data_IF_596677637059
#
_entry.id   IF_596677637059
#
_cell.length_a   1.000
_cell.length_b   1.000
_cell.length_c   1.000
_cell.angle_alpha   90.00
_cell.angle_beta   90.00
_cell.angle_gamma   90.00
#
_symmetry.space_group_name_H-M   'P 1'
#
loop_
_entity.id
_entity.type
_entity.pdbx_description
1 polymer ?
#
# COMPACT_ATOMS: atom_id res chain seq x y z
N UNK A 1 3.04 14.32 -9.24
CA UNK A 1 2.44 14.03 -7.84
C UNK A 1 3.16 13.22 -6.93
N UNK A 2 4.67 12.41 -7.90
CA UNK A 2 5.55 12.25 -6.85
C UNK A 2 7.09 13.21 -6.15
N UNK A 3 6.64 14.20 -6.70
CA UNK A 3 7.83 15.36 -5.89
C UNK A 3 7.86 15.65 -4.82
N UNK A 4 6.31 15.97 -3.63
CA UNK A 4 6.16 15.60 -2.48
C UNK A 4 7.19 14.77 -1.92
N UNK A 5 7.32 13.76 -2.16
CA UNK A 5 7.62 12.75 -1.30
C UNK A 5 9.05 12.53 -0.92
N UNK A 6 9.65 13.33 -2.29
CA UNK A 6 11.36 13.20 -2.37
C UNK A 6 11.36 14.43 -1.12
N UNK A 7 10.55 15.66 -1.29
CA UNK A 7 11.09 16.57 -0.25
C UNK A 7 10.95 16.76 1.08
N UNK A 8 9.92 15.23 1.59
CA UNK A 8 9.52 15.12 2.98
C UNK A 8 11.07 13.97 3.25
N UNK A 9 11.74 14.90 4.22
CA UNK A 9 12.83 14.16 4.77
C UNK A 9 12.59 13.31 5.88
N UNK A 10 13.44 12.29 6.24
CA UNK A 10 12.97 11.33 6.94
C UNK A 10 13.56 9.41 6.51
N UNK A 11 12.92 9.00 7.35
CA UNK A 11 12.76 7.25 7.20
C UNK A 11 12.20 6.63 6.26
N UNK A 12 10.45 7.57 6.14
CA UNK A 12 9.58 7.44 4.96
C UNK A 12 10.06 7.79 3.30
N UNK A 13 10.80 8.56 3.18
CA UNK A 13 11.58 9.19 1.98
C UNK A 13 12.47 8.39 1.86
N UNK A 14 12.93 7.34 2.21
CA UNK A 14 14.29 6.70 2.18
C UNK A 14 13.64 5.28 1.51
N UNK A 15 12.53 5.13 2.19
CA UNK A 15 11.48 4.18 1.59
C UNK A 15 11.01 4.37 0.42
N UNK A 16 10.05 5.35 0.18
CA UNK A 16 9.21 5.69 -1.15
C UNK A 16 10.00 6.28 -2.15
N UNK A 17 11.23 7.03 -1.54
CA UNK A 17 11.67 7.40 -2.75
C UNK A 17 12.21 6.25 -4.08
N UNK A 18 13.01 4.79 -4.14
CA UNK A 18 12.99 4.35 -4.49
C UNK A 18 12.29 3.47 -5.85
N UNK A 19 10.35 3.98 -4.94
CA UNK A 19 9.35 3.61 -6.15
C UNK A 19 9.52 4.43 -7.01
N UNK A 20 9.25 6.03 -6.04
CA UNK A 20 8.94 7.29 -6.95
C UNK A 20 9.71 7.62 -7.93
N UNK A 21 10.63 7.18 -7.60
CA UNK A 21 11.53 7.20 -9.09
C UNK A 21 11.23 5.77 -10.26
N UNK A 22 11.13 5.03 -9.73
CA UNK A 22 10.88 3.63 -10.60
C UNK A 22 9.16 4.21 -11.81
N UNK A 23 8.63 5.01 -11.40
CA UNK A 23 7.86 5.24 -11.87
C UNK A 23 7.90 6.47 -12.39
N UNK A 24 8.82 7.18 -11.72
CA UNK A 24 8.67 8.91 -12.41
C UNK A 24 9.51 7.80 -14.15
N UNK A 25 10.40 7.22 -13.90
CA UNK A 25 11.36 7.02 -14.92
C UNK A 25 10.34 5.48 -16.21
N UNK A 26 9.62 5.21 -15.40
CA UNK A 26 8.67 4.72 -16.40
C UNK A 26 8.01 5.33 -17.07
N UNK A 27 6.79 6.21 -16.28
CA UNK A 27 5.98 6.98 -17.29
C UNK A 27 6.96 7.75 -18.10
N UNK A 28 8.24 8.72 -17.89
CA UNK A 28 9.06 8.97 -18.74
C UNK A 28 9.61 8.21 -20.06
N UNK A 29 10.14 6.83 -20.14
CA UNK A 29 10.09 5.56 -21.03
C UNK A 29 9.05 5.80 -21.97
N UNK A 30 7.71 5.46 -21.31
CA UNK A 30 6.11 5.16 -21.78
C UNK A 30 5.83 6.37 -22.56
N UNK A 31 5.99 7.49 -22.20
CA UNK A 31 5.97 8.83 -22.89
C UNK A 31 6.71 8.49 -23.97
N UNK A 32 8.09 8.70 -23.90
CA UNK A 32 8.84 8.44 -25.17
C UNK A 32 8.35 7.55 -26.44
N UNK A 33 8.34 6.04 -25.69
CA UNK A 33 7.62 4.86 -26.47
C UNK A 33 6.63 5.43 -27.22
N UNK A 34 5.61 6.04 -26.11
CA UNK A 34 4.21 6.37 -26.87
C UNK A 34 4.25 7.51 -27.98
N UNK A 35 5.09 8.06 -28.37
CA UNK A 35 5.43 9.03 -29.36
C UNK A 35 6.19 8.16 -30.32
N UNK A 36 7.35 7.01 -30.07
CA UNK A 36 7.88 6.69 -31.44
C UNK A 36 7.34 5.04 -31.47
N UNK A 37 6.80 4.21 -30.62
CA UNK A 37 6.91 2.74 -30.91
C UNK A 37 5.37 2.66 -31.43
N UNK A 38 4.29 3.09 -30.24
CA UNK A 38 2.83 3.34 -30.71
C UNK A 38 2.57 3.64 -32.78
N UNK A 39 3.26 4.78 -33.08
CA UNK A 39 2.60 5.19 -34.59
C UNK A 39 3.92 4.12 -35.57
N UNK A 40 5.01 3.82 -35.01
CA UNK A 40 5.38 2.99 -35.81
C UNK A 40 4.55 1.56 -35.75
N UNK A 41 4.25 0.93 -34.39
CA UNK A 41 3.51 -0.46 -34.66
C UNK A 41 2.19 -0.41 -35.60
N UNK A 42 1.55 0.87 -34.94
CA UNK A 42 0.15 1.33 -35.79
C UNK A 42 0.53 1.14 -37.65
N UNK A 43 1.57 1.86 -38.57
CA UNK A 43 1.36 1.95 -39.45
C UNK A 43 2.10 0.30 -39.75
N UNK A 44 2.51 -0.79 -39.20
CA UNK A 44 3.18 -1.75 -39.22
C UNK A 44 2.39 -2.81 -39.02
N UNK A 45 1.18 -2.98 -38.01
CA UNK A 45 0.16 -3.50 -37.62
C UNK A 45 -1.29 -3.34 -38.09
N UNK A 46 -2.04 -2.29 -38.57
CA UNK A 46 -3.32 -1.94 -38.54
C UNK A 46 -3.02 -1.85 -40.25
N UNK A 47 -3.91 -2.99 -40.70
CA UNK A 47 -4.31 -2.51 -42.52
C UNK A 47 -5.78 -1.45 -42.53
N UNK A 48 -5.52 -0.70 -43.46
CA UNK A 48 -6.81 0.05 -43.73
C UNK A 48 -7.64 -0.13 -43.86
N UNK A 49 -8.31 -1.53 -44.32
CA UNK A 49 -9.72 -2.12 -44.83
C UNK A 49 -10.57 -2.38 -43.75
N UNK A 50 -9.73 -2.41 -42.82
CA UNK A 50 -11.05 -2.80 -41.26
C UNK A 50 -11.26 -1.37 -40.45
N UNK A 51 -12.00 -0.33 -41.10
CA UNK A 51 -12.33 0.62 -40.02
C UNK A 51 -13.62 0.40 -40.02
N UNK A 52 -13.90 0.03 -39.04
CA UNK A 52 -15.48 -0.21 -38.59
C UNK A 52 -16.18 1.27 -38.89
N UNK A 53 -17.71 0.84 -39.54
CA UNK A 53 -18.04 1.90 -39.23
C UNK A 53 -19.09 2.03 -38.25
N UNK A 54 -19.41 3.32 -37.92
CA UNK A 54 -19.49 3.63 -36.58
C UNK A 54 -21.13 3.29 -36.21
N UNK A 55 -21.24 1.79 -35.97
CA UNK A 55 -22.17 1.42 -35.20
C UNK A 55 -21.87 1.83 -33.59
N UNK A 56 -23.25 2.63 -33.47
CA UNK A 56 -23.72 3.02 -32.11
C UNK A 56 -23.43 1.91 -31.10
N UNK A 57 -21.86 1.88 -30.19
CA UNK A 57 -22.12 0.44 -29.45
C UNK A 57 -22.86 0.96 -28.34
N UNK A 58 -23.54 -0.55 -27.78
CA UNK A 58 -24.69 -0.44 -26.74
C UNK A 58 -23.73 0.54 -25.18
N UNK A 59 -23.00 0.86 -25.18
CA UNK A 59 -22.40 1.88 -24.10
C UNK A 59 -22.58 3.68 -24.49
N UNK A 60 -22.28 3.97 -25.96
CA UNK A 60 -23.14 4.78 -26.49
C UNK A 60 -24.35 5.54 -26.10
N UNK A 61 -25.39 4.32 -26.31
CA UNK A 61 -26.66 4.63 -25.74
C UNK A 61 -27.03 4.59 -24.72
N UNK A 62 -26.27 4.41 -23.73
CA UNK A 62 -25.97 4.76 -22.13
C UNK A 62 -25.38 5.68 -21.32
N UNK A 63 -24.19 6.06 -22.16
CA UNK A 63 -23.69 7.09 -21.95
C UNK A 63 -24.29 8.56 -22.32
N UNK A 64 -24.83 8.99 -23.41
CA UNK A 64 -25.32 9.85 -23.99
C UNK A 64 -26.41 10.24 -23.33
N UNK A 65 -27.66 9.50 -22.86
CA UNK A 65 -28.99 10.40 -21.89
C UNK A 65 -28.01 10.28 -20.64
N UNK A 66 -27.49 9.80 -20.10
CA UNK A 66 -26.74 10.01 -18.59
C UNK A 66 -25.99 10.90 -18.58
N UNK A 67 -25.46 10.98 -19.42
CA UNK A 67 -24.85 12.97 -19.79
C UNK A 67 -25.40 13.89 -20.13
N UNK A 68 -26.35 13.50 -20.76
CA UNK A 68 -27.11 14.86 -21.03
C UNK A 68 -28.29 14.91 -19.97
N UNK A 69 -28.61 14.05 -19.37
CA UNK A 69 -29.26 13.97 -18.03
C UNK A 69 -28.34 15.06 -16.63
N UNK A 70 -26.96 14.57 -17.08
CA UNK A 70 -25.66 15.09 -15.78
C UNK A 70 -25.80 16.85 -16.24
N UNK A 71 -25.27 17.42 -17.51
CA UNK A 71 -25.50 18.32 -18.19
C UNK A 71 -26.98 19.34 -17.77
N UNK A 72 -27.61 18.58 -18.10
CA UNK A 72 -29.14 19.58 -17.42
C UNK A 72 -29.84 19.64 -15.92
N UNK A 73 -29.05 19.04 -15.34
CA UNK A 73 -28.81 18.95 -13.94
C UNK A 73 -28.08 19.21 -13.08
N UNK A 74 -27.03 20.33 -13.47
CA UNK A 74 -26.03 21.00 -13.15
C UNK A 74 -25.79 20.59 -10.96
N UNK A 75 -27.50 21.11 -11.09
CA UNK A 75 -27.51 21.57 -9.30
C UNK A 75 -27.29 20.54 -8.68
N UNK A 76 -28.08 19.33 -9.08
CA UNK A 76 -28.34 17.89 -8.62
C UNK A 76 -27.07 17.32 -8.99
N UNK A 77 -26.13 17.03 -10.27
CA UNK A 77 -24.68 17.01 -10.00
C UNK A 77 -24.08 17.23 -9.24
N UNK A 78 -23.82 18.52 -9.07
CA UNK A 78 -23.10 19.07 -7.84
C UNK A 78 -23.22 18.30 -6.68
N UNK A 79 -24.98 18.73 -6.19
CA UNK A 79 -25.03 18.00 -4.81
C UNK A 79 -24.42 17.03 -4.38
N UNK A 80 -24.80 16.28 -5.15
CA UNK A 80 -24.44 14.16 -5.44
C UNK A 80 -23.00 14.31 -5.26
N UNK A 81 -22.23 14.90 -5.79
CA UNK A 81 -20.78 15.22 -5.94
C UNK A 81 -20.38 15.81 -4.50
N UNK A 82 -20.67 16.49 -3.84
CA UNK A 82 -20.38 17.32 -2.49
C UNK A 82 -20.90 16.27 -1.63
N UNK A 83 -22.06 15.92 -1.68
CA UNK A 83 -22.60 14.83 -0.88
C UNK A 83 -21.39 13.30 -0.73
N UNK A 84 -20.82 12.95 -1.45
CA UNK A 84 -20.28 11.69 -2.22
C UNK A 84 -18.92 11.98 -1.68
N UNK A 85 -18.16 13.25 -1.78
CA UNK A 85 -17.02 13.68 -1.12
C UNK A 85 -17.22 14.15 0.41
N UNK A 86 -18.05 14.67 0.51
CA UNK A 86 -18.18 14.97 2.76
C UNK A 86 -18.55 13.32 2.75
N UNK A 87 -18.93 12.53 2.44
CA UNK A 87 -19.15 11.39 3.05
C UNK A 87 -17.97 10.71 3.31
N UNK A 88 -17.36 10.58 1.70
CA UNK A 88 -15.84 10.09 2.05
C UNK A 88 -14.66 10.53 2.84
N UNK A 89 -14.59 11.86 2.96
CA UNK A 89 -13.94 12.77 3.85
C UNK A 89 -14.11 12.23 5.40
N UNK A 90 -15.15 12.06 5.86
CA UNK A 90 -16.29 11.56 6.92
C UNK A 90 -15.37 10.58 7.65
N UNK A 91 -15.38 9.42 6.33
CA UNK A 91 -15.04 8.10 6.73
C UNK A 91 -13.50 7.97 6.86
N UNK A 92 -12.81 9.40 6.29
CA UNK A 92 -11.61 8.96 6.14
C UNK A 92 -10.75 9.25 7.61
N UNK A 93 -11.90 10.02 8.71
CA UNK A 93 -11.79 10.16 9.63
C UNK A 93 -11.94 9.14 10.99
N UNK A 94 -13.17 8.32 10.48
CA UNK A 94 -13.00 6.99 11.40
C UNK A 94 -12.21 6.20 10.64
N UNK A 95 -11.30 5.65 9.84
CA UNK A 95 -10.26 5.14 10.00
C UNK A 95 -8.88 5.05 11.24
N UNK A 96 -8.72 3.57 11.89
CA UNK A 96 -7.54 4.13 12.67
C UNK A 96 -6.54 3.94 11.81
N UNK A 97 -5.33 5.33 12.20
CA UNK A 97 -4.04 5.34 11.46
C UNK A 97 -2.95 4.50 11.94
N UNK A 98 -2.59 3.61 11.82
CA UNK A 98 -1.12 2.42 12.07
C UNK A 98 -0.27 3.19 11.09
N UNK A 99 0.51 4.22 12.12
CA UNK A 99 1.78 4.69 11.04
C UNK A 99 2.94 3.52 10.45
N UNK A 100 2.73 1.92 11.03
CA UNK A 100 3.57 1.10 10.47
C UNK A 100 2.56 -0.36 10.95
N UNK A 101 2.02 -0.35 9.63
CA UNK A 101 1.51 -1.90 9.71
C UNK A 101 2.23 -2.93 10.35
N UNK A 102 1.55 -3.83 11.55
CA UNK A 102 2.49 -4.80 11.69
C UNK A 102 2.75 -5.68 10.63
N UNK A 103 3.96 -5.71 10.16
CA UNK A 103 4.75 -6.13 8.97
C UNK A 103 4.53 -7.58 9.74
N UNK A 104 3.91 -8.61 9.55
CA UNK A 104 3.35 -9.83 10.19
C UNK A 104 4.62 -11.00 10.00
N UNK A 105 5.34 -10.11 10.86
CA UNK A 105 6.72 -11.59 12.10
C UNK A 105 5.57 -11.82 12.39
N UNK A 106 5.21 -13.40 12.33
CA UNK A 106 4.86 -13.90 14.10
C UNK A 106 6.11 -14.12 14.79
N UNK A 107 6.80 -13.31 15.33
CA UNK A 107 7.46 -12.97 16.51
C UNK A 107 6.88 -12.37 17.50
N UNK A 108 6.77 -12.67 18.95
CA UNK A 108 6.31 -12.74 20.24
C UNK A 108 7.47 -12.52 20.88
N UNK A 109 7.82 -10.84 20.98
CA UNK A 109 8.91 -10.37 22.13
C UNK A 109 8.27 -10.60 23.96
N UNK A 110 8.45 -11.53 24.57
CA UNK A 110 8.70 -11.89 25.82
C UNK A 110 10.09 -11.02 26.47
N UNK A 111 9.67 -10.19 27.32
CA UNK A 111 10.66 -10.22 28.39
C UNK A 111 10.03 -10.20 29.48
N UNK A 112 11.29 -11.08 30.53
CA UNK A 112 11.23 -11.45 31.90
C UNK A 112 11.98 -11.09 32.75
N UNK A 113 11.54 -10.26 33.67
CA UNK A 113 12.29 -9.41 34.63
C UNK A 113 12.42 -10.10 36.02
N UNK A 114 13.56 -9.95 36.34
CA UNK A 114 14.23 -11.15 37.55
C UNK A 114 14.92 -10.08 38.67
N UNK A 115 14.08 -10.29 39.71
CA UNK A 115 14.39 -9.18 41.05
C UNK A 115 15.81 -9.34 41.39
N UNK A 116 16.34 -8.31 41.29
CA UNK A 116 18.10 -8.01 41.49
C UNK A 116 18.93 -8.78 42.70
N UNK A 117 20.14 -9.25 42.35
CA UNK A 117 20.57 -10.62 43.03
C UNK A 117 20.19 -11.84 43.12
N UNK A 118 19.90 -12.56 41.94
CA UNK A 118 19.38 -13.90 41.46
C UNK A 118 20.39 -14.32 41.12
N UNK A 119 21.36 -15.23 41.17
CA UNK A 119 22.22 -15.98 40.82
C UNK A 119 22.17 -16.47 39.71
N UNK A 120 22.88 -16.38 38.20
CA UNK A 120 23.35 -16.36 36.87
C UNK A 120 22.65 -17.69 36.77
N UNK A 121 22.91 -18.92 37.95
CA UNK A 121 22.94 -20.25 37.58
C UNK A 121 21.17 -20.50 37.76
N UNK A 122 20.37 -19.48 38.78
CA UNK A 122 19.33 -19.73 39.28
C UNK A 122 18.29 -19.04 38.32
N UNK A 123 18.66 -17.94 37.59
CA UNK A 123 18.54 -17.39 36.01
C UNK A 123 17.98 -18.21 35.19
N UNK A 124 19.00 -18.75 34.92
CA UNK A 124 19.10 -19.87 33.68
C UNK A 124 18.24 -21.27 33.82
N UNK A 125 17.75 -21.41 34.86
CA UNK A 125 17.01 -22.72 35.06
C UNK A 125 15.71 -22.01 35.31
N UNK A 126 15.45 -20.78 35.48
CA UNK A 126 14.04 -20.45 35.60
C UNK A 126 13.45 -19.90 34.22
N UNK A 127 14.42 -19.35 33.32
CA UNK A 127 14.73 -18.92 31.38
C UNK A 127 14.45 -20.41 31.22
N UNK A 128 15.31 -21.71 31.70
CA UNK A 128 14.77 -23.21 30.90
C UNK A 128 13.30 -23.32 30.86
N UNK A 129 12.85 -23.31 32.09
CA UNK A 129 11.97 -24.03 32.39
C UNK A 129 10.84 -23.00 31.95
N UNK A 130 10.68 -21.97 31.57
CA UNK A 130 9.83 -20.92 30.92
C UNK A 130 9.86 -21.21 29.33
N UNK A 131 11.15 -21.32 28.74
CA UNK A 131 11.16 -21.51 27.62
C UNK A 131 10.63 -23.29 26.76
N UNK A 132 10.95 -23.96 28.08
CA UNK A 132 10.16 -25.40 27.74
C UNK A 132 8.70 -25.34 27.61
N UNK A 133 7.73 -24.60 28.85
CA UNK A 133 6.67 -24.17 28.15
C UNK A 133 6.14 -23.71 27.32
N UNK A 134 6.88 -22.66 26.95
CA UNK A 134 6.59 -22.03 25.48
C UNK A 134 6.65 -22.24 24.43
N UNK A 135 7.45 -23.10 24.44
CA UNK A 135 7.45 -24.27 23.02
C UNK A 135 6.79 -25.41 23.22
N UNK A 136 6.43 -25.50 24.10
CA UNK A 136 4.69 -26.52 24.42
C UNK A 136 3.54 -26.14 23.35
N UNK A 137 3.45 -24.60 23.06
CA UNK A 137 2.29 -23.92 22.81
C UNK A 137 2.20 -24.11 21.23
N UNK A 138 0.81 -24.66 20.53
CA UNK A 138 0.68 -24.57 18.93
C UNK A 138 0.74 -23.42 18.89
N UNK A 139 2.18 -23.93 17.88
CA UNK A 139 2.04 -21.57 16.88
C UNK A 139 3.26 -21.40 17.19
N UNK A 140 4.20 -21.86 18.18
CA UNK A 140 5.72 -21.94 18.05
C UNK A 140 6.66 -22.26 17.39
N UNK A 141 7.36 -21.87 16.55
CA UNK A 141 8.37 -22.91 15.58
C UNK A 141 10.01 -22.92 15.97
N UNK A 142 10.62 -21.45 17.19
CA UNK A 142 11.65 -21.25 17.35
C UNK A 142 11.39 -20.69 18.28
N UNK A 143 12.03 -20.69 19.35
CA UNK A 143 12.00 -19.91 20.62
C UNK A 143 14.06 -19.28 20.94
N UNK A 144 14.30 -18.11 20.68
CA UNK A 144 15.44 -17.62 21.23
C UNK A 144 15.74 -16.88 22.42
N UNK A 145 16.31 -16.83 23.26
CA UNK A 145 16.37 -16.77 24.65
C UNK A 145 18.12 -15.92 24.98
N UNK A 146 18.26 -14.46 24.82
CA UNK A 146 19.31 -14.08 25.48
C UNK A 146 18.87 -13.47 26.86
N UNK A 147 20.04 -14.41 27.74
CA UNK A 147 19.70 -13.74 28.90
C UNK A 147 21.45 -13.30 29.56
N UNK A 148 21.11 -11.90 30.06
CA UNK A 148 21.99 -11.05 30.26
C UNK A 148 22.18 -9.48 29.45
N UNK A 149 21.33 -9.35 28.66
CA UNK A 149 20.96 -8.57 27.56
C UNK A 149 22.18 -7.38 27.10
N UNK A 150 22.82 -7.04 26.05
CA UNK A 150 23.73 -6.26 26.08
C UNK A 150 22.84 -4.38 26.25
N UNK A 151 23.21 -4.53 27.84
CA UNK A 151 23.16 -3.00 28.04
C UNK A 151 23.71 -2.91 29.19
N UNK A 152 24.85 -1.98 28.93
CA UNK A 152 25.63 -1.23 30.17
C UNK A 152 24.48 -0.09 30.26
#
# INVERSE_FOLDING_TARGET
VFLPLGLVGGLISSFFLPFGLTVAYALAASFVVSITVVPVLTMLLIRPEHIPEHKETRLQRWYTPTLEWSLNHRLVTLGLTLIVFVASVFLLGTLPQSFIPSLGEPTVNITVELPAGTKMAETDEMVRQFEAEVLGLDGVTAVQTEIGGSGG
#
